data_IF_822978659782
#
_entry.id   IF_822978659782
#
_cell.length_a   1.000
_cell.length_b   1.000
_cell.length_c   1.000
_cell.angle_alpha   90.00
_cell.angle_beta   90.00
_cell.angle_gamma   90.00
#
_symmetry.space_group_name_H-M   'P 1'
#
loop_
_entity.id
_entity.type
_entity.pdbx_description
1 polymer ?
#
# COMPACT_ATOMS: atom_id res chain seq x y z
N UNK A 1 1.82 40.03 3.46
CA UNK A 1 0.08 39.45 2.84
C UNK A 1 0.52 38.72 1.53
N UNK A 2 1.09 39.60 0.70
CA UNK A 2 1.10 38.61 -0.41
C UNK A 2 1.92 37.23 -0.49
N UNK A 3 2.67 37.28 0.68
CA UNK A 3 3.47 35.56 0.53
C UNK A 3 2.86 34.48 1.26
N UNK A 4 1.89 34.77 1.88
CA UNK A 4 0.67 33.89 2.18
C UNK A 4 -0.28 33.13 0.84
N UNK A 5 -0.38 34.37 -0.11
CA UNK A 5 -1.28 34.25 -1.21
C UNK A 5 -0.59 34.08 -1.68
N UNK A 6 0.61 33.36 -2.31
CA UNK A 6 1.43 33.25 -2.93
C UNK A 6 1.49 31.55 -2.47
N UNK A 7 2.07 31.07 -1.35
CA UNK A 7 1.70 29.83 -0.81
C UNK A 7 0.64 29.21 -1.04
N UNK A 8 -0.84 30.29 -0.42
CA UNK A 8 -2.09 29.03 -1.11
C UNK A 8 -2.05 28.82 -2.13
N UNK A 9 -1.43 29.59 -3.49
CA UNK A 9 -1.60 29.25 -4.78
C UNK A 9 -0.61 28.00 -5.16
N UNK A 10 0.41 28.21 -4.56
CA UNK A 10 1.24 27.14 -4.73
C UNK A 10 0.55 25.69 -4.44
N UNK A 11 -0.16 25.69 -3.25
CA UNK A 11 -1.10 24.70 -2.55
C UNK A 11 -2.17 24.36 -3.76
N UNK A 12 -2.71 25.47 -4.13
CA UNK A 12 -3.83 24.76 -4.76
C UNK A 12 -3.64 24.68 -6.01
N UNK A 13 -1.97 24.67 -6.59
CA UNK A 13 -1.75 24.22 -7.78
C UNK A 13 -0.98 23.03 -8.05
N UNK A 14 -0.79 22.44 -6.30
CA UNK A 14 -0.22 21.41 -6.16
C UNK A 14 -1.31 20.52 -5.33
N UNK A 15 -2.51 20.06 -5.39
CA UNK A 15 -3.13 19.71 -4.36
C UNK A 15 -2.89 18.33 -3.58
N UNK A 16 -1.63 17.59 -4.54
CA UNK A 16 -1.03 16.40 -3.91
C UNK A 16 -0.08 16.77 -2.68
N UNK A 17 0.37 18.04 -2.63
CA UNK A 17 1.53 18.63 -1.54
C UNK A 17 0.23 18.83 -0.56
N UNK A 18 -0.61 18.98 -0.09
CA UNK A 18 -1.70 19.37 1.23
C UNK A 18 -1.84 18.03 1.36
N UNK A 19 -2.19 18.48 2.93
CA UNK A 19 -2.62 17.00 3.86
C UNK A 19 -3.01 16.21 3.46
N UNK A 20 -4.75 16.99 3.07
CA UNK A 20 -5.94 16.72 3.18
C UNK A 20 -6.03 16.27 1.42
N UNK A 21 -5.77 16.88 0.49
CA UNK A 21 -5.86 15.65 -0.51
C UNK A 21 -4.66 14.88 -0.48
N UNK A 22 -3.93 14.82 -0.06
CA UNK A 22 -2.51 13.99 -0.44
C UNK A 22 -2.80 12.08 0.50
N UNK A 23 -4.05 12.52 1.18
CA UNK A 23 -4.38 11.34 2.12
C UNK A 23 -3.62 11.02 3.32
N UNK A 24 -2.85 12.38 3.30
CA UNK A 24 -1.62 12.14 4.42
C UNK A 24 -2.03 11.62 5.91
N UNK A 25 -3.29 11.38 6.16
CA UNK A 25 -4.31 10.96 7.56
C UNK A 25 -4.49 9.52 7.45
N UNK A 26 -4.38 9.04 6.39
CA UNK A 26 -5.16 7.73 5.99
C UNK A 26 -3.44 7.04 6.20
N UNK A 27 -3.87 5.68 6.80
CA UNK A 27 -2.82 4.86 6.55
C UNK A 27 -2.29 3.63 5.39
N UNK A 28 -3.62 3.09 4.91
CA UNK A 28 -3.68 2.59 3.42
C UNK A 28 -4.43 2.90 2.52
N UNK A 29 -3.89 2.60 1.39
CA UNK A 29 -5.19 3.21 0.56
C UNK A 29 -5.07 1.40 -0.35
N UNK A 30 -6.24 1.43 -0.71
CA UNK A 30 -6.67 0.35 -1.78
C UNK A 30 -7.39 0.43 -2.46
N UNK A 31 -7.53 -0.24 -3.85
CA UNK A 31 -8.56 -0.26 -5.07
C UNK A 31 -9.61 -0.51 -4.41
N UNK A 32 -10.91 0.13 -4.67
CA UNK A 32 -12.35 -0.62 -4.56
C UNK A 32 -12.44 -1.73 -4.96
N UNK A 33 -12.28 -1.84 -6.27
CA UNK A 33 -12.16 -3.27 -6.93
C UNK A 33 -11.21 -4.29 -6.42
N UNK A 34 -10.91 -5.36 -6.43
CA UNK A 34 -10.21 -6.20 -6.22
C UNK A 34 -9.46 -6.66 -7.71
N UNK A 35 -8.19 -6.77 -7.76
CA UNK A 35 -7.26 -7.13 -8.79
C UNK A 35 -7.19 -8.35 -8.55
N UNK A 36 -7.64 -9.41 -10.22
CA UNK A 36 -7.38 -9.99 -10.13
C UNK A 36 -6.99 -10.51 -11.56
N UNK A 37 -5.45 -11.37 -11.35
CA UNK A 37 -4.98 -11.99 -12.23
C UNK A 37 -5.06 -13.08 -12.84
N UNK A 38 -5.97 -13.25 -14.07
CA UNK A 38 -6.48 -14.45 -14.89
C UNK A 38 -5.00 -14.69 -16.10
N UNK A 39 -4.39 -14.04 -15.88
CA UNK A 39 -2.76 -14.35 -16.78
C UNK A 39 -2.14 -16.02 -16.77
N UNK A 40 -2.57 -16.76 -15.54
CA UNK A 40 -2.40 -18.45 -15.50
C UNK A 40 -1.40 -19.00 -16.45
N UNK A 41 -2.77 -18.85 -17.72
CA UNK A 41 -2.21 -19.38 -18.81
C UNK A 41 -1.16 -18.90 -19.98
N UNK A 42 -1.63 -17.63 -19.62
CA UNK A 42 0.35 -17.12 -20.29
C UNK A 42 1.42 -17.38 -19.09
N UNK A 43 1.50 -17.33 -17.93
CA UNK A 43 2.08 -18.14 -16.66
C UNK A 43 3.11 -18.84 -17.38
N UNK A 44 2.54 -20.48 -17.81
CA UNK A 44 2.49 -21.36 -17.92
C UNK A 44 2.97 -21.41 -19.09
N UNK A 45 2.85 -20.87 -20.69
CA UNK A 45 3.42 -20.50 -21.33
C UNK A 45 5.01 -20.19 -21.70
N UNK A 46 5.00 -19.16 -20.79
CA UNK A 46 6.43 -18.19 -20.65
C UNK A 46 7.41 -19.15 -19.50
N UNK A 47 7.06 -19.82 -19.00
CA UNK A 47 7.49 -20.96 -18.04
C UNK A 47 7.66 -20.06 -16.39
N UNK A 48 6.93 -19.06 -16.08
CA UNK A 48 6.75 -18.67 -14.92
C UNK A 48 6.45 -19.50 -13.92
N UNK A 49 7.69 -19.12 -13.11
CA UNK A 49 7.89 -20.14 -11.61
C UNK A 49 7.31 -19.14 -10.49
N UNK A 50 7.64 -17.94 -10.27
CA UNK A 50 7.60 -17.36 -9.32
C UNK A 50 7.56 -15.79 -9.83
N UNK A 51 6.42 -15.48 -9.36
CA UNK A 51 6.76 -13.75 -9.06
C UNK A 51 5.84 -12.88 -7.55
N UNK A 52 6.30 -11.96 -7.81
CA UNK A 52 6.16 -11.54 -6.16
C UNK A 52 4.98 -9.75 -6.99
N UNK A 53 3.92 -10.33 -6.19
CA UNK A 53 3.42 -8.80 -6.02
C UNK A 53 3.78 -7.51 -5.43
N UNK A 54 2.74 -6.48 -5.73
CA UNK A 54 3.51 -5.05 -5.36
C UNK A 54 2.33 -4.12 -5.05
N UNK A 55 2.01 -3.93 -4.17
CA UNK A 55 0.80 -3.29 -3.71
C UNK A 55 1.49 -1.61 -3.37
N UNK A 56 1.97 -0.92 -3.87
CA UNK A 56 1.91 0.55 -3.63
C UNK A 56 1.35 1.33 -4.20
N UNK A 57 1.21 3.28 -3.46
CA UNK A 57 0.48 3.99 -4.01
C UNK A 57 1.85 4.67 -3.88
N UNK A 58 2.45 5.35 -4.56
CA UNK A 58 3.35 6.34 -5.08
C UNK A 58 3.19 7.99 -5.29
N UNK A 59 2.73 8.38 -4.20
CA UNK A 59 3.15 10.50 -4.82
C UNK A 59 1.97 11.05 -3.92
N UNK A 60 0.70 10.28 -3.86
CA UNK A 60 -0.15 11.88 -3.15
C UNK A 60 -0.96 10.70 -2.30
N UNK A 61 -0.47 9.62 -1.23
CA UNK A 61 -0.98 8.90 -0.25
C UNK A 61 -0.25 8.10 0.14
N UNK A 62 -1.08 7.14 1.23
CA UNK A 62 -0.07 6.52 2.38
C UNK A 62 1.22 6.01 1.78
N UNK A 63 2.36 5.88 2.47
CA UNK A 63 3.73 5.01 1.88
C UNK A 63 4.20 3.88 2.39
N UNK A 64 2.77 2.48 2.62
CA UNK A 64 3.67 1.72 2.72
C UNK A 64 3.15 0.92 1.77
N UNK A 65 4.32 -0.18 1.20
CA UNK A 65 4.13 -0.98 0.26
C UNK A 65 3.94 -2.32 0.59
N UNK A 66 3.37 -3.23 0.47
CA UNK A 66 2.81 -4.79 0.54
C UNK A 66 3.10 -5.63 -0.47
N UNK A 67 4.28 -6.17 -0.40
CA UNK A 67 4.79 -6.99 -1.29
C UNK A 67 4.56 -8.81 -0.94
N UNK A 68 3.57 -9.45 -1.60
CA UNK A 68 2.93 -10.50 -1.19
C UNK A 68 3.22 -11.42 -2.36
N UNK A 69 3.67 -13.03 -2.01
CA UNK A 69 3.88 -14.17 -3.01
C UNK A 69 2.78 -15.00 -2.29
N UNK A 70 2.87 -16.24 -3.03
CA UNK A 70 2.68 -17.40 -2.36
C UNK A 70 3.84 -18.52 -2.36
N UNK A 71 4.71 -18.84 -1.76
CA UNK A 71 5.78 -20.16 -2.03
C UNK A 71 5.32 -20.87 -0.68
N UNK A 72 5.18 -22.05 -1.71
CA UNK A 72 5.28 -23.71 -0.87
C UNK A 72 3.70 -23.84 -0.66
N UNK A 73 2.74 -22.88 -0.86
CA UNK A 73 1.30 -22.61 -0.71
C UNK A 73 1.20 -21.92 0.65
N UNK A 74 2.23 -21.06 1.24
CA UNK A 74 2.45 -20.40 2.48
C UNK A 74 2.28 -18.77 1.50
N UNK A 75 1.50 -17.90 2.28
CA UNK A 75 1.58 -16.84 2.03
C UNK A 75 3.38 -16.34 2.87
N UNK A 76 3.71 -15.93 1.99
CA UNK A 76 5.17 -14.69 2.37
C UNK A 76 4.50 -13.19 1.76
N UNK A 77 5.37 -12.57 2.88
CA UNK A 77 4.64 -10.57 2.62
C UNK A 77 5.52 -9.85 3.51
N UNK A 78 5.88 -9.18 2.79
CA UNK A 78 7.06 -7.91 3.28
C UNK A 78 6.07 -6.75 3.35
N UNK A 79 5.97 -5.73 4.29
CA UNK A 79 5.94 -4.39 4.88
C UNK A 79 6.76 -3.47 4.69
N UNK A 80 6.92 -2.12 3.26
CA UNK A 80 7.82 -1.70 3.37
C UNK A 80 7.47 -0.38 3.58
N UNK A 81 7.92 0.37 4.36
CA UNK A 81 7.54 2.03 5.01
C UNK A 81 8.71 3.02 5.33
N UNK A 82 8.51 4.16 5.30
CA UNK A 82 9.50 5.02 5.16
C UNK A 82 9.77 5.60 6.99
N UNK A 83 10.65 5.48 7.50
CA UNK A 83 11.03 5.57 9.09
C UNK A 83 11.76 7.26 8.22
N UNK A 84 11.49 8.36 9.39
CA UNK A 84 10.87 7.98 10.38
C UNK A 84 8.70 8.32 10.23
N UNK A 85 8.56 8.26 9.28
CA UNK A 85 7.03 8.91 8.68
C UNK A 85 6.20 7.67 9.99
N UNK A 86 6.51 6.71 9.78
CA UNK A 86 5.99 5.61 10.42
C UNK A 86 6.94 5.08 11.85
N UNK A 87 6.48 4.78 12.87
CA UNK A 87 7.32 3.80 14.11
C UNK A 87 7.31 2.81 13.82
N UNK A 88 7.88 1.81 14.28
CA UNK A 88 7.83 0.42 14.21
C UNK A 88 7.36 -0.07 14.82
N UNK A 89 6.42 0.56 16.10
CA UNK A 89 5.50 0.06 16.83
C UNK A 89 4.52 0.09 16.06
N UNK A 90 3.88 1.28 15.65
CA UNK A 90 2.65 1.72 14.33
C UNK A 90 2.77 0.49 13.89
N UNK A 91 3.65 0.59 12.69
CA UNK A 91 3.53 -0.97 12.43
C UNK A 91 3.62 -2.03 12.55
N UNK A 92 4.10 -2.81 13.33
CA UNK A 92 3.52 -3.76 14.39
C UNK A 92 2.27 -4.10 14.34
N UNK A 93 1.66 -3.00 15.31
CA UNK A 93 -0.15 -3.10 15.86
C UNK A 93 -0.43 -3.30 14.42
N UNK A 94 0.00 -2.52 13.03
CA UNK A 94 -1.08 -2.82 11.78
C UNK A 94 -0.93 -4.11 11.29
N UNK A 95 0.72 -4.40 10.95
CA UNK A 95 0.53 -5.80 10.26
C UNK A 95 0.29 -6.99 11.52
N UNK A 96 0.31 -7.02 12.96
CA UNK A 96 -0.71 -7.46 13.71
C UNK A 96 -2.08 -7.73 13.40
N UNK A 97 -2.91 -7.27 13.68
CA UNK A 97 -3.96 -7.04 13.10
C UNK A 97 -4.36 -7.53 11.97
N UNK A 98 -3.63 -7.11 10.62
CA UNK A 98 -3.44 -7.82 9.45
C UNK A 98 -3.92 -9.70 9.36
N UNK A 99 -2.67 -9.99 10.35
CA UNK A 99 -2.83 -11.19 10.57
C UNK A 99 -3.73 -11.98 11.29
N UNK A 100 -4.16 -10.89 12.16
CA UNK A 100 -5.32 -12.17 12.95
C UNK A 100 -6.76 -11.82 12.21
N UNK A 101 -7.14 -11.17 11.44
CA UNK A 101 -7.72 -10.88 10.71
C UNK A 101 -7.78 -12.27 9.39
N UNK A 102 -6.86 -12.13 8.85
CA UNK A 102 -5.87 -12.96 8.11
C UNK A 102 -6.60 -14.75 8.60
N UNK A 103 -6.26 -15.06 9.64
CA UNK A 103 -5.94 -16.23 10.73
C UNK A 103 -7.37 -16.53 10.91
N UNK A 104 -8.39 -15.75 11.60
CA UNK A 104 -9.74 -15.26 11.86
C UNK A 104 -11.01 -16.18 10.76
N UNK A 105 -10.42 -15.35 9.92
CA UNK A 105 -11.74 -15.65 8.52
C UNK A 105 -11.24 -16.47 8.07
N UNK A 106 -9.83 -17.65 7.81
CA UNK A 106 -9.84 -18.71 7.47
C UNK A 106 -10.44 -19.56 8.51
N UNK A 107 -11.00 -19.65 9.96
CA UNK A 107 -11.77 -20.62 10.70
C UNK A 107 -12.88 -20.18 10.90
N UNK A 108 -13.85 -19.50 9.67
CA UNK A 108 -14.96 -19.35 9.49
C UNK A 108 -15.28 -19.96 7.94
#
# INVERSE_FOLDING_TARGET
MSDLNYLMCKAIDNPGLTTSSSLRTAFISVFEDSIIDDSNEMHQELGLEDYVGCSSVHGVGPSIAIFDTIRNGQLDCACVYPSPLHSREQMEELIGHMKRMLVDDCNN
#
